data_IF_482901924583
#
_entry.id   IF_482901924583
#
_cell.length_a   1.000
_cell.length_b   1.000
_cell.length_c   1.000
_cell.angle_alpha   90.00
_cell.angle_beta   90.00
_cell.angle_gamma   90.00
#
_symmetry.space_group_name_H-M   'P 1'
#
loop_
_entity.id
_entity.type
_entity.pdbx_description
1 polymer ?
#
# COMPACT_ATOMS: atom_id res chain seq x y z
N UNK A 1 -13.34 22.65 9.41
CA UNK A 1 -12.59 21.51 10.13
C UNK A 1 -12.14 20.74 9.17
N UNK A 2 -13.36 19.55 9.23
CA UNK A 2 -13.16 18.21 8.18
C UNK A 2 -12.05 19.03 6.94
N UNK A 3 -12.23 20.14 6.04
CA UNK A 3 -11.77 20.55 5.46
C UNK A 3 -10.28 20.51 5.39
N UNK A 4 -9.95 21.59 6.36
CA UNK A 4 -8.55 21.79 6.91
C UNK A 4 -7.84 20.66 7.05
N UNK A 5 -8.28 18.90 7.46
CA UNK A 5 -8.10 17.96 7.71
C UNK A 5 -7.42 17.41 6.50
N UNK A 6 -8.37 17.70 5.80
CA UNK A 6 -8.23 17.18 4.19
C UNK A 6 -6.76 17.65 3.32
N UNK A 7 -7.25 19.22 3.82
CA UNK A 7 -6.02 20.03 3.07
C UNK A 7 -4.45 19.42 3.52
N UNK A 8 -4.64 19.54 4.75
CA UNK A 8 -3.51 19.34 5.21
C UNK A 8 -2.81 17.81 5.15
N UNK A 9 -3.23 16.89 5.33
CA UNK A 9 -2.85 15.44 4.93
C UNK A 9 -2.63 15.80 2.90
N UNK A 10 -2.90 15.98 2.77
CA UNK A 10 -3.11 16.45 1.23
C UNK A 10 -1.81 17.44 0.97
N UNK A 11 -1.77 18.37 1.59
CA UNK A 11 -0.33 19.05 1.52
C UNK A 11 1.26 18.25 2.50
N UNK A 12 0.85 17.58 3.02
CA UNK A 12 1.53 16.91 4.06
C UNK A 12 2.40 15.62 2.56
N UNK A 13 1.56 15.03 1.90
CA UNK A 13 1.36 13.78 0.94
C UNK A 13 2.06 14.50 -0.05
N UNK A 14 1.80 15.81 -1.18
CA UNK A 14 2.63 16.50 -1.27
C UNK A 14 4.16 16.85 -1.45
N UNK A 15 4.11 17.47 0.22
CA UNK A 15 5.74 17.87 0.03
C UNK A 15 6.55 16.68 1.09
N UNK A 16 5.79 16.09 1.45
CA UNK A 16 6.85 14.90 2.39
C UNK A 16 6.22 13.74 1.67
N UNK A 17 6.67 13.26 0.11
CA UNK A 17 6.38 11.63 -0.17
C UNK A 17 6.29 10.19 0.61
N UNK A 18 7.77 10.46 1.28
CA UNK A 18 8.45 9.60 1.91
C UNK A 18 8.11 9.01 3.64
N UNK A 19 6.93 10.58 4.12
CA UNK A 19 6.10 10.49 5.74
C UNK A 19 4.98 11.14 5.21
N UNK A 20 4.33 10.58 4.51
CA UNK A 20 2.80 11.18 4.17
C UNK A 20 1.79 11.15 5.43
N UNK A 21 2.30 10.30 6.58
CA UNK A 21 1.46 10.05 7.70
C UNK A 21 1.57 11.06 8.76
N UNK A 22 1.14 11.79 9.10
CA UNK A 22 0.66 12.47 10.26
C UNK A 22 0.07 12.28 11.18
N UNK A 23 0.30 12.38 12.36
CA UNK A 23 -0.11 12.35 13.94
C UNK A 23 -1.72 13.20 13.80
N UNK A 24 -2.62 12.35 14.89
CA UNK A 24 -4.02 12.90 14.85
C UNK A 24 -3.71 14.16 16.01
N UNK A 25 -2.97 14.20 17.15
CA UNK A 25 -2.57 15.06 17.38
C UNK A 25 -1.91 16.24 17.55
N UNK A 26 -1.43 16.07 16.08
CA UNK A 26 -0.58 17.40 15.65
C UNK A 26 -1.53 17.83 14.53
N UNK A 27 -2.22 17.07 13.79
CA UNK A 27 -3.43 17.88 13.06
C UNK A 27 -4.45 18.41 13.99
N UNK A 28 -4.60 18.43 15.22
CA UNK A 28 -5.18 19.04 15.83
C UNK A 28 -4.43 20.51 16.48
N UNK A 29 -3.34 20.12 16.48
CA UNK A 29 -2.83 21.50 17.02
C UNK A 29 -2.49 22.27 15.79
N UNK A 30 -2.49 22.00 14.85
CA UNK A 30 -2.82 22.75 13.57
C UNK A 30 -3.28 23.16 13.36
N UNK A 31 -4.78 22.70 13.80
CA UNK A 31 -6.15 23.41 13.31
C UNK A 31 -6.51 24.57 14.03
N UNK A 32 -6.33 23.69 15.55
CA UNK A 32 -6.96 24.09 16.50
C UNK A 32 -5.96 24.76 17.48
N UNK A 33 -6.25 26.55 17.75
CA UNK A 33 -5.23 26.98 19.20
C UNK A 33 -5.62 26.27 20.35
N UNK A 34 -4.88 26.18 20.99
CA UNK A 34 -4.54 25.60 22.47
C UNK A 34 -5.73 25.95 23.09
N UNK A 35 -6.23 27.53 23.26
CA UNK A 35 -7.13 28.43 23.90
C UNK A 35 -8.51 27.94 23.46
N UNK A 36 -8.21 27.25 22.45
CA UNK A 36 -9.98 26.84 22.06
C UNK A 36 -10.33 24.86 21.84
N UNK A 37 -9.24 24.63 22.13
CA UNK A 37 -9.45 23.00 22.27
C UNK A 37 -10.35 22.81 22.89
N UNK A 38 -10.50 22.96 24.13
CA UNK A 38 -11.68 22.33 25.04
C UNK A 38 -13.15 22.70 24.49
N UNK A 39 -13.21 24.01 24.09
CA UNK A 39 -14.46 24.25 23.22
C UNK A 39 -15.14 23.58 22.08
N UNK A 40 -13.88 23.25 21.08
CA UNK A 40 -13.81 22.65 19.68
C UNK A 40 -13.63 21.48 19.86
N UNK A 41 -13.57 20.54 21.22
CA UNK A 41 -13.32 19.09 21.30
C UNK A 41 -14.44 18.65 20.95
N UNK A 42 -15.62 18.61 20.84
CA UNK A 42 -16.94 17.40 20.19
C UNK A 42 -17.06 18.01 18.70
N UNK A 43 -16.38 19.16 18.57
CA UNK A 43 -16.32 19.46 16.98
C UNK A 43 -15.09 18.65 16.27
N UNK A 44 -14.09 18.59 16.92
CA UNK A 44 -12.70 18.12 16.44
C UNK A 44 -13.07 16.11 16.23
N UNK A 45 -13.90 16.11 17.16
CA UNK A 45 -13.97 14.07 17.29
C UNK A 45 -15.32 14.24 16.61
N UNK A 46 -15.84 14.70 16.12
CA UNK A 46 -17.03 14.33 14.48
C UNK A 46 -16.21 14.81 13.16
N UNK A 47 -15.50 15.90 13.43
CA UNK A 47 -14.64 16.10 11.74
C UNK A 47 -14.03 14.85 11.62
N UNK A 48 -12.94 14.39 12.94
CA UNK A 48 -12.06 12.96 12.62
C UNK A 48 -13.02 11.84 12.48
N UNK A 49 -14.04 11.50 12.60
CA UNK A 49 -15.56 10.23 12.24
C UNK A 49 -15.86 10.77 11.35
N UNK A 50 -15.61 11.79 10.26
CA UNK A 50 -15.90 11.98 9.16
C UNK A 50 -14.88 11.89 8.07
N UNK A 51 -13.77 12.60 8.60
CA UNK A 51 -12.44 12.20 7.56
C UNK A 51 -11.83 10.65 7.81
N UNK A 52 -11.95 9.73 8.69
CA UNK A 52 -11.73 8.68 8.97
C UNK A 52 -12.92 7.27 8.02
N UNK A 53 -13.88 8.12 7.12
CA UNK A 53 -14.60 7.70 6.54
C UNK A 53 -14.27 7.86 4.80
N UNK A 54 -13.32 9.07 4.77
CA UNK A 54 -13.21 8.99 3.64
C UNK A 54 -12.22 8.31 2.68
N UNK A 55 -12.43 7.73 1.78
CA UNK A 55 -11.52 6.69 1.01
C UNK A 55 -9.86 7.10 0.32
N UNK A 56 -10.01 8.62 0.58
CA UNK A 56 -8.47 9.15 0.43
C UNK A 56 -7.99 9.19 2.05
N UNK A 57 -8.41 8.80 3.01
CA UNK A 57 -7.70 9.13 3.92
C UNK A 57 -7.15 7.67 4.38
N UNK A 58 -6.09 6.87 4.99
CA UNK A 58 -5.37 5.95 5.18
C UNK A 58 -5.85 6.37 7.09
N UNK A 59 -5.89 5.30 7.63
CA UNK A 59 -5.78 5.26 9.44
C UNK A 59 -4.82 3.94 9.67
N UNK A 60 -3.58 4.43 10.24
CA UNK A 60 -2.72 3.62 10.79
C UNK A 60 -2.13 4.14 12.34
N UNK A 61 -1.72 2.91 13.09
CA UNK A 61 -1.51 2.99 14.63
C UNK A 61 -0.01 2.65 14.30
N UNK A 62 0.98 3.66 14.85
CA UNK A 62 2.46 3.41 14.95
C UNK A 62 3.07 3.84 16.25
N UNK A 63 3.67 2.93 16.80
CA UNK A 63 4.37 2.86 17.79
C UNK A 63 5.67 4.26 17.47
N UNK A 64 5.62 5.24 18.21
CA UNK A 64 6.95 6.21 18.38
C UNK A 64 6.95 6.65 19.87
N UNK A 65 8.59 6.13 20.18
CA UNK A 65 8.78 6.13 21.64
C UNK A 65 8.39 5.11 22.17
N UNK A 66 7.90 4.03 21.74
CA UNK A 66 6.95 3.25 22.38
C UNK A 66 5.44 3.68 23.05
N UNK A 67 5.21 4.57 22.54
CA UNK A 67 3.75 4.90 22.58
C UNK A 67 2.91 4.82 21.37
N UNK A 68 1.84 3.85 21.27
CA UNK A 68 0.96 4.27 19.71
C UNK A 68 0.38 5.60 19.84
N UNK A 69 0.98 5.55 18.66
CA UNK A 69 0.11 7.09 18.22
C UNK A 69 -0.86 6.94 17.40
N UNK A 70 -1.98 7.09 16.81
CA UNK A 70 -3.27 6.71 15.66
C UNK A 70 -2.55 8.32 14.90
N UNK A 71 -2.07 7.44 13.40
CA UNK A 71 -1.63 8.29 12.37
C UNK A 71 -2.66 8.19 11.00
N UNK A 72 -2.67 9.79 10.70
CA UNK A 72 -3.12 9.66 9.19
C UNK A 72 -2.89 9.84 8.17
N UNK A 73 -3.03 9.60 7.09
CA UNK A 73 -2.39 9.88 5.93
C UNK A 73 -3.17 9.96 4.44
N UNK A 74 -2.81 10.70 3.40
CA UNK A 74 -3.64 10.95 2.31
C UNK A 74 -3.02 9.87 1.46
N UNK A 75 -4.37 9.09 1.30
CA UNK A 75 -3.60 8.08 -0.39
C UNK A 75 -3.98 8.75 -1.24
N UNK A 76 -3.02 9.20 -1.95
CA UNK A 76 -2.19 9.37 -3.16
C UNK A 76 -2.47 8.39 -4.39
N UNK A 77 -3.17 8.13 -5.73
CA UNK A 77 -2.78 7.22 -6.14
C UNK A 77 -1.49 7.08 -6.93
N UNK A 78 -0.61 8.02 -6.37
CA UNK A 78 0.72 8.21 -7.02
C UNK A 78 1.13 6.10 -6.81
N UNK A 79 1.22 5.74 -8.18
CA UNK A 79 1.98 4.56 -7.86
C UNK A 79 3.05 4.46 -7.13
N UNK A 80 2.92 4.04 -5.78
CA UNK A 80 3.96 3.24 -5.09
C UNK A 80 4.75 2.35 -6.14
N UNK A 81 6.10 2.53 -7.21
CA UNK A 81 6.69 1.69 -7.32
C UNK A 81 7.03 0.61 -6.32
N UNK A 82 6.85 -0.34 -5.54
CA UNK A 82 6.96 -1.54 -4.85
C UNK A 82 8.44 -1.76 -4.94
N UNK A 83 9.08 -1.16 -4.40
CA UNK A 83 10.97 -1.92 -4.09
C UNK A 83 10.54 -3.32 -5.07
N UNK A 84 9.83 -4.18 -5.16
CA UNK A 84 9.84 -5.19 -5.32
C UNK A 84 9.53 -5.33 -6.97
N UNK A 85 9.23 -4.42 -7.92
CA UNK A 85 8.18 -4.31 -8.88
C UNK A 85 9.50 -4.03 -9.67
N UNK A 86 10.68 -2.98 -9.09
CA UNK A 86 11.58 -3.23 -9.88
C UNK A 86 12.62 -4.22 -10.46
N UNK A 87 12.51 -5.15 -10.09
CA UNK A 87 13.05 -6.29 -10.35
C UNK A 87 12.97 -7.19 -11.74
N UNK A 88 11.71 -6.66 -11.80
CA UNK A 88 10.73 -7.42 -13.59
C UNK A 88 11.61 -6.69 -14.28
N UNK A 89 11.77 -5.30 -14.81
CA UNK A 89 12.75 -4.53 -15.80
C UNK A 89 13.47 -4.65 -15.88
N UNK A 90 14.62 -5.83 -15.83
CA UNK A 90 15.90 -6.70 -16.97
C UNK A 90 15.22 -7.03 -17.87
N UNK A 91 15.46 -6.30 -18.36
CA UNK A 91 15.51 -6.31 -20.49
C UNK A 91 15.94 -7.71 -20.68
N UNK A 92 15.00 -7.76 -21.49
CA UNK A 92 15.82 -9.39 -22.14
C UNK A 92 17.10 -8.95 -23.26
N UNK A 93 18.49 -9.10 -23.15
CA UNK A 93 19.92 -8.87 -24.05
C UNK A 93 18.81 -9.79 -25.20
N UNK A 94 18.62 -9.35 -26.04
CA UNK A 94 18.73 -9.64 -27.15
C UNK A 94 20.22 -10.09 -27.75
N UNK A 95 20.21 -11.81 -27.24
CA UNK A 95 21.07 -12.23 -28.28
C UNK A 95 21.15 -12.36 -29.64
N UNK A 96 22.30 -12.12 -30.41
CA UNK A 96 21.99 -11.69 -31.87
C UNK A 96 23.03 -12.80 -32.42
N UNK A 97 22.51 -14.11 -32.61
CA UNK A 97 23.45 -15.24 -33.31
C UNK A 97 23.41 -14.71 -35.27
N UNK A 98 24.60 -13.92 -35.35
CA UNK A 98 25.39 -14.24 -36.66
C UNK A 98 26.03 -15.23 -36.31
N UNK A 99 25.81 -16.49 -37.27
CA UNK A 99 26.85 -16.87 -38.14
C UNK A 99 26.50 -18.32 -38.75
N UNK A 100 26.49 -18.40 -40.05
CA UNK A 100 26.57 -19.56 -40.22
C UNK A 100 25.61 -20.79 -40.84
N UNK A 101 25.20 -20.73 -42.41
CA UNK A 101 25.37 -21.57 -43.16
C UNK A 101 25.20 -23.18 -42.62
N UNK A 102 24.41 -23.98 -43.22
CA UNK A 102 24.55 -25.01 -43.28
C UNK A 102 22.51 -25.87 -43.81
N UNK A 103 23.07 -26.06 -45.12
CA UNK A 103 21.81 -26.42 -46.13
C UNK A 103 20.83 -27.73 -45.74
N UNK A 104 19.79 -27.92 -46.23
CA UNK A 104 19.47 -29.44 -46.54
C UNK A 104 17.82 -29.89 -45.11
N UNK A 105 16.83 -30.25 -46.56
CA UNK A 105 16.16 -31.62 -45.85
C UNK A 105 14.72 -31.36 -45.39
N UNK A 106 13.49 -31.60 -45.81
CA UNK A 106 12.78 -32.31 -45.61
C UNK A 106 11.26 -31.42 -44.30
N UNK A 107 10.69 -31.40 -45.05
CA UNK A 107 9.46 -31.79 -44.84
C UNK A 107 9.04 -32.16 -43.31
N UNK A 108 8.30 -31.87 -42.49
CA UNK A 108 7.17 -32.34 -42.33
C UNK A 108 6.06 -31.45 -40.61
N UNK A 109 5.06 -30.99 -41.62
CA UNK A 109 3.80 -30.82 -40.58
C UNK A 109 3.89 -31.48 -39.73
N UNK A 110 3.60 -30.32 -38.40
CA UNK A 110 3.46 -30.80 -36.45
C UNK A 110 2.67 -29.27 -35.95
N UNK A 111 1.79 -29.06 -35.60
CA UNK A 111 1.28 -28.20 -35.14
C UNK A 111 1.46 -28.08 -33.37
N UNK A 112 1.80 -26.70 -32.85
CA UNK A 112 2.15 -26.94 -31.39
C UNK A 112 0.78 -27.04 -30.67
N UNK A 113 1.08 -28.55 -29.52
CA UNK A 113 -0.03 -28.96 -28.69
C UNK A 113 0.02 -27.54 -27.43
N UNK A 114 -1.33 -27.06 -27.67
CA UNK A 114 -1.71 -25.95 -26.21
C UNK A 114 -1.66 -26.61 -25.00
N UNK A 115 -0.59 -26.37 -24.68
CA UNK A 115 -0.91 -27.21 -22.43
C UNK A 115 -1.89 -26.23 -21.89
N UNK A 116 -2.56 -26.75 -21.65
CA UNK A 116 -3.81 -26.69 -21.13
C UNK A 116 -2.46 -26.29 -19.60
N UNK A 117 -3.10 -25.90 -18.30
CA UNK A 117 -2.47 -24.98 -16.92
C UNK A 117 -3.06 -26.23 -15.59
N UNK A 118 -2.26 -26.77 -15.56
CA UNK A 118 -2.69 -28.61 -14.51
C UNK A 118 -2.78 -27.40 -13.69
N UNK A 119 -4.29 -27.78 -13.00
CA UNK A 119 -4.84 -27.14 -11.55
C UNK A 119 -3.96 -27.72 -10.91
N UNK A 120 -2.92 -27.10 -9.68
CA UNK A 120 -2.68 -27.43 -8.22
C UNK A 120 -3.44 -26.75 -7.29
N UNK A 121 -3.83 -28.36 -6.68
CA UNK A 121 -4.81 -28.97 -5.77
C UNK A 121 -4.07 -27.87 -4.17
N UNK A 122 -4.97 -27.31 -3.43
CA UNK A 122 -4.54 -27.09 -2.43
C UNK A 122 -4.79 -28.25 -1.46
N UNK A 123 -3.80 -28.78 -0.32
CA UNK A 123 -4.75 -29.30 0.65
C UNK A 123 -5.35 -28.26 1.63
N UNK A 124 -6.12 -28.85 2.14
CA UNK A 124 -6.69 -28.09 3.60
C UNK A 124 -5.82 -28.64 4.12
N UNK A 125 -5.42 -28.23 5.20
CA UNK A 125 -5.02 -28.58 7.10
C UNK A 125 -5.24 -27.28 7.92
N UNK A 126 -6.47 -27.81 8.83
CA UNK A 126 -6.17 -26.63 10.29
C UNK A 126 -5.54 -25.92 10.58
N UNK A 127 -6.86 -24.89 11.35
CA UNK A 127 -6.31 -24.09 12.27
C UNK A 127 -6.28 -25.11 13.41
N UNK A 128 -4.95 -24.55 14.31
CA UNK A 128 -4.65 -25.12 15.88
C UNK A 128 -4.21 -23.77 16.63
N UNK A 129 -5.52 -23.18 16.94
CA UNK A 129 -4.83 -22.53 18.38
C UNK A 129 -4.55 -22.85 19.52
N UNK A 130 -3.32 -22.39 20.28
CA UNK A 130 -3.30 -22.81 21.19
C UNK A 130 -4.53 -22.38 22.55
N UNK A 131 -5.00 -22.47 23.14
CA UNK A 131 -6.10 -22.61 24.04
C UNK A 131 -5.90 -21.50 25.53
N UNK A 132 -6.48 -20.76 25.95
CA UNK A 132 -5.95 -20.13 27.05
C UNK A 132 -6.56 -20.72 28.35
N UNK A 133 -5.63 -21.79 29.06
CA UNK A 133 -6.20 -21.83 30.35
C UNK A 133 -4.98 -22.85 31.17
N UNK A 134 -4.48 -22.33 32.12
CA UNK A 134 -4.08 -23.28 33.25
C UNK A 134 -3.76 -21.60 33.92
N UNK A 135 -3.54 -21.94 35.83
CA UNK A 135 -3.63 -21.37 36.83
C UNK A 135 -2.30 -20.63 36.85
#
# INVERSE_FOLDING_TARGET
MVLAIMTLLREQAISQPFQPAVSVSHLRDEIIDVSDRKRLAARWDEACKIVRRDSRVAQSVQSIHGIPQDMLSWVSPVVVASPMAAQRQASPLVDNPDNADNGGGDENDRQPAIRSPQAQHRPYASSIYPNIADL
#
